data_IF_057716278777
#
_entry.id   IF_057716278777
#
_cell.length_a   1.000
_cell.length_b   1.000
_cell.length_c   1.000
_cell.angle_alpha   90.00
_cell.angle_beta   90.00
_cell.angle_gamma   90.00
#
_symmetry.space_group_name_H-M   'P 1'
#
loop_
_entity.id
_entity.type
_entity.pdbx_description
1 polymer ?
#
# COMPACT_ATOMS: atom_id res chain seq x y z
N UNK A 1 21.95 -2.73 24.35
CA UNK A 1 22.94 -2.17 23.20
C UNK A 1 22.09 -2.38 21.57
N UNK A 2 21.43 -3.85 21.72
CA UNK A 2 20.40 -3.86 20.47
C UNK A 2 19.49 -2.69 19.71
N UNK A 3 19.20 -2.16 21.01
CA UNK A 3 17.92 -1.17 20.92
C UNK A 3 18.72 0.01 20.12
N UNK A 4 19.50 0.23 20.46
CA UNK A 4 20.73 1.65 19.68
C UNK A 4 20.79 1.14 18.39
N UNK A 5 21.14 0.26 18.26
CA UNK A 5 21.75 -0.69 16.56
C UNK A 5 20.34 -0.71 15.76
N UNK A 6 19.45 -1.04 16.57
CA UNK A 6 17.90 -1.10 15.25
C UNK A 6 17.65 0.08 15.38
N UNK A 7 17.63 0.87 16.00
CA UNK A 7 17.30 2.23 15.91
C UNK A 7 18.17 3.28 14.74
N UNK A 8 19.33 3.18 14.96
CA UNK A 8 20.49 3.65 14.12
C UNK A 8 20.26 2.94 12.61
N UNK A 9 20.09 1.92 12.40
CA UNK A 9 19.87 1.03 11.06
C UNK A 9 18.81 1.58 10.76
N UNK A 10 17.21 1.48 11.16
CA UNK A 10 15.73 2.21 10.51
C UNK A 10 16.52 3.35 10.01
N UNK A 11 17.01 4.37 10.73
CA UNK A 11 17.08 5.93 10.62
C UNK A 11 18.04 6.25 9.46
N UNK A 12 18.95 5.27 9.01
CA UNK A 12 19.95 5.10 7.91
C UNK A 12 19.14 4.37 6.94
N UNK A 13 18.41 3.18 7.25
CA UNK A 13 17.46 2.95 5.87
C UNK A 13 16.10 3.70 5.78
N UNK A 14 15.98 5.19 6.50
CA UNK A 14 15.13 5.68 6.16
C UNK A 14 15.31 7.14 5.47
N UNK A 15 17.12 7.54 5.06
CA UNK A 15 17.69 7.97 5.10
C UNK A 15 17.98 8.34 3.34
N UNK A 16 18.22 6.40 3.40
CA UNK A 16 18.73 5.70 1.80
C UNK A 16 16.84 5.96 1.26
N UNK A 17 15.99 5.66 1.71
CA UNK A 17 14.72 5.52 1.05
C UNK A 17 13.66 6.84 0.70
N UNK A 18 14.79 7.69 1.24
CA UNK A 18 14.03 9.22 1.21
C UNK A 18 15.01 9.62 -0.28
N UNK A 19 16.07 9.55 -0.60
CA UNK A 19 17.21 9.05 -1.65
C UNK A 19 16.87 8.95 -3.10
N UNK A 20 15.79 7.65 -2.70
CA UNK A 20 15.11 7.41 -3.55
C UNK A 20 13.74 7.53 -3.79
N UNK A 21 13.56 9.15 -3.70
CA UNK A 21 12.34 9.62 -3.98
C UNK A 21 11.82 9.27 -5.32
N UNK A 22 10.55 8.80 -5.91
CA UNK A 22 10.55 8.68 -7.11
C UNK A 22 9.64 9.99 -7.19
N UNK A 23 10.31 10.70 -8.39
CA UNK A 23 9.62 12.10 -8.83
C UNK A 23 8.53 11.70 -10.13
N UNK A 24 8.03 12.92 -10.23
CA UNK A 24 7.16 12.98 -11.87
C UNK A 24 7.05 14.62 -11.94
N UNK A 25 7.26 14.88 -13.42
CA UNK A 25 6.97 15.96 -14.42
C UNK A 25 5.64 16.90 -13.91
N UNK A 26 5.57 17.47 -12.94
CA UNK A 26 4.38 18.43 -13.50
C UNK A 26 4.24 19.48 -14.17
N UNK A 27 3.13 20.06 -14.50
CA UNK A 27 3.01 21.87 -15.01
C UNK A 27 2.17 22.19 -13.77
N UNK A 28 2.80 23.11 -13.20
CA UNK A 28 2.06 24.55 -12.41
C UNK A 28 2.85 26.10 -12.63
N UNK A 29 1.53 26.68 -12.56
CA UNK A 29 1.40 27.66 -12.89
C UNK A 29 2.64 28.27 -14.31
N UNK A 30 1.96 27.22 -15.11
CA UNK A 30 2.53 27.30 -16.75
C UNK A 30 3.54 26.95 -16.97
N UNK A 31 4.75 26.10 -15.73
CA UNK A 31 5.99 25.65 -15.99
C UNK A 31 6.01 24.69 -15.73
N UNK A 32 6.81 23.69 -16.27
CA UNK A 32 7.01 22.47 -15.69
C UNK A 32 8.38 22.39 -14.78
N UNK A 33 7.61 21.64 -13.61
CA UNK A 33 8.69 20.97 -12.06
C UNK A 33 8.41 19.61 -12.27
N UNK A 34 9.66 19.41 -11.22
CA UNK A 34 9.40 18.07 -11.04
C UNK A 34 9.14 17.69 -9.22
N UNK A 35 8.62 17.05 -8.97
CA UNK A 35 7.99 17.07 -7.72
C UNK A 35 7.89 15.84 -7.08
N UNK A 36 8.69 15.44 -5.75
CA UNK A 36 8.07 13.80 -5.38
C UNK A 36 6.54 13.87 -5.78
N UNK A 37 6.21 12.09 -6.03
CA UNK A 37 5.02 11.49 -6.17
C UNK A 37 4.20 12.21 -4.87
N UNK A 38 4.63 11.56 -3.92
CA UNK A 38 3.76 12.24 -2.66
C UNK A 38 2.91 13.35 -2.27
N UNK A 39 3.80 14.17 -3.59
CA UNK A 39 2.85 16.07 -3.58
C UNK A 39 2.40 15.92 -4.51
N UNK A 40 2.00 15.31 -5.06
CA UNK A 40 0.96 15.28 -6.57
C UNK A 40 -0.84 15.43 -5.75
N UNK A 41 -0.99 16.39 -6.18
CA UNK A 41 -2.25 16.73 -5.75
C UNK A 41 -3.83 16.66 -7.06
N UNK A 42 -5.07 16.47 -6.42
CA UNK A 42 -6.06 16.29 -7.89
C UNK A 42 -5.60 17.77 -8.54
N UNK A 43 -6.23 17.73 -9.67
CA UNK A 43 -5.96 18.81 -10.61
C UNK A 43 -4.58 19.26 -11.19
N UNK A 44 -3.21 18.62 -10.66
CA UNK A 44 -2.10 18.34 -11.36
C UNK A 44 -2.31 18.66 -12.60
N UNK A 45 -1.19 18.60 -13.41
CA UNK A 45 -1.13 18.49 -14.73
C UNK A 45 0.21 17.56 -15.21
N UNK A 46 0.35 16.43 -15.22
CA UNK A 46 1.56 15.28 -15.42
C UNK A 46 1.43 14.93 -16.63
N UNK A 47 3.11 15.29 -16.78
CA UNK A 47 3.91 15.02 -18.07
C UNK A 47 4.27 13.84 -18.11
N UNK A 48 3.91 13.28 -19.22
CA UNK A 48 4.12 11.24 -19.44
C UNK A 48 5.42 10.97 -20.44
N UNK A 49 5.66 10.48 -20.41
CA UNK A 49 7.14 9.96 -21.06
C UNK A 49 7.42 8.52 -21.14
N UNK A 50 8.06 8.11 -22.61
CA UNK A 50 8.30 6.71 -22.74
C UNK A 50 9.41 6.31 -21.39
N UNK A 51 8.98 5.07 -20.33
CA UNK A 51 9.96 4.77 -19.21
C UNK A 51 9.00 5.75 -18.13
N UNK A 52 8.36 6.13 -17.93
CA UNK A 52 7.74 7.10 -16.77
C UNK A 52 6.62 5.88 -16.07
N UNK A 53 6.82 6.33 -14.98
CA UNK A 53 5.92 5.55 -14.27
C UNK A 53 4.22 6.68 -14.09
N UNK A 54 3.24 6.38 -13.91
CA UNK A 54 2.25 6.69 -13.95
C UNK A 54 1.94 6.74 -12.59
N UNK A 55 1.83 8.01 -11.72
CA UNK A 55 1.94 8.11 -10.17
C UNK A 55 0.55 8.23 -9.81
N UNK A 56 -0.31 8.88 -10.60
CA UNK A 56 -1.79 8.75 -10.38
C UNK A 56 -2.91 8.77 -10.91
N UNK A 57 -3.95 7.81 -10.60
CA UNK A 57 -4.90 8.17 -11.57
C UNK A 57 -5.22 9.64 -12.28
N UNK A 58 -5.13 9.05 -14.22
CA UNK A 58 -4.91 10.58 -14.65
C UNK A 58 -6.36 9.96 -16.05
N UNK A 59 -6.89 11.57 -16.31
CA UNK A 59 -7.24 12.07 -17.21
C UNK A 59 -6.47 12.43 -18.48
N UNK A 60 -6.39 11.89 -19.47
CA UNK A 60 -5.73 12.35 -20.33
C UNK A 60 -6.32 13.33 -21.09
N UNK A 61 -4.98 14.57 -21.35
CA UNK A 61 -5.82 15.89 -22.59
C UNK A 61 -5.43 15.72 -23.33
N UNK A 62 -4.22 15.36 -23.38
CA UNK A 62 -3.16 15.39 -24.43
C UNK A 62 -2.12 13.89 -24.92
N UNK A 63 -2.40 13.66 -26.36
CA UNK A 63 -1.78 12.54 -26.29
C UNK A 63 -1.01 12.25 -27.63
N UNK A 64 -0.15 11.47 -27.78
CA UNK A 64 1.05 11.00 -29.15
C UNK A 64 1.48 9.65 -28.90
N UNK A 65 1.34 9.20 -29.33
CA UNK A 65 1.11 7.80 -29.78
C UNK A 65 1.10 7.54 -28.55
N UNK A 66 0.58 7.28 -27.29
CA UNK A 66 0.88 6.79 -26.14
C UNK A 66 0.54 4.77 -25.96
N UNK A 67 1.36 4.09 -25.46
CA UNK A 67 1.47 3.12 -25.34
C UNK A 67 1.65 2.60 -23.72
N UNK A 68 0.44 2.08 -22.81
CA UNK A 68 0.53 2.34 -21.56
C UNK A 68 0.69 0.51 -21.32
N UNK A 69 1.96 -0.05 -20.67
CA UNK A 69 1.64 -1.46 -19.66
C UNK A 69 0.80 -1.46 -18.58
N UNK A 70 -0.61 -1.75 -18.29
CA UNK A 70 -1.14 -2.31 -17.20
C UNK A 70 -0.84 -3.12 -17.02
N UNK A 71 -0.23 -4.28 -16.69
CA UNK A 71 0.35 -5.70 -16.16
C UNK A 71 0.72 -5.32 -14.92
N UNK A 72 0.90 -4.66 -14.12
CA UNK A 72 0.71 -4.30 -12.85
C UNK A 72 -1.25 -4.57 -12.42
N UNK A 73 -1.76 -4.35 -13.00
CA UNK A 73 -3.12 -4.22 -12.74
C UNK A 73 -3.77 -5.45 -12.68
N UNK A 74 -3.55 -5.84 -14.56
CA UNK A 74 -4.73 -6.51 -15.24
C UNK A 74 -3.37 -7.92 -15.20
N UNK A 75 -2.60 -8.06 -15.03
CA UNK A 75 -1.62 -9.05 -15.11
C UNK A 75 -1.04 -9.58 -16.71
N UNK A 76 -1.74 -8.63 -17.74
CA UNK A 76 -1.93 -8.90 -18.99
C UNK A 76 -0.76 -7.91 -19.92
N UNK A 77 0.54 -8.90 -20.47
CA UNK A 77 1.86 -7.90 -20.99
C UNK A 77 1.73 -7.00 -22.29
N UNK A 78 0.35 -7.03 -22.38
CA UNK A 78 -0.20 -6.35 -23.44
C UNK A 78 0.10 -4.85 -23.33
N UNK A 79 0.62 -4.07 -24.22
CA UNK A 79 0.29 -2.51 -23.96
C UNK A 79 -0.73 -2.15 -24.38
N UNK A 80 -1.69 -1.06 -23.76
CA UNK A 80 -2.53 -0.65 -24.12
C UNK A 80 -2.71 0.81 -25.07
N UNK A 81 -3.58 1.46 -25.71
CA UNK A 81 -3.20 2.21 -26.26
C UNK A 81 -4.21 3.27 -25.97
N UNK A 82 -3.81 4.65 -25.12
CA UNK A 82 -4.54 5.21 -24.81
C UNK A 82 -4.50 6.72 -25.49
N UNK A 83 -5.88 7.18 -25.36
CA UNK A 83 -5.79 8.26 -26.28
C UNK A 83 -7.06 9.70 -25.43
N UNK A 84 -7.40 10.50 -25.95
CA UNK A 84 -8.13 11.52 -25.39
C UNK A 84 -9.39 11.64 -25.47
N UNK A 85 -10.00 10.22 -26.55
CA UNK A 85 -11.70 10.32 -26.79
C UNK A 85 -11.66 9.03 -27.01
N UNK A 86 -12.07 8.74 -26.11
CA UNK A 86 -12.99 7.62 -26.37
C UNK A 86 -13.81 6.96 -27.63
N UNK A 87 -13.33 5.80 -28.54
CA UNK A 87 -14.08 5.23 -29.45
C UNK A 87 -14.84 4.19 -28.68
N UNK A 88 -14.41 3.46 -27.44
CA UNK A 88 -15.35 2.88 -27.14
C UNK A 88 -16.79 3.07 -26.49
N UNK A 89 -17.72 2.22 -26.95
CA UNK A 89 -19.07 2.17 -26.73
C UNK A 89 -18.97 2.04 -25.23
N UNK A 90 -20.10 2.57 -24.48
CA UNK A 90 -19.89 2.14 -22.86
C UNK A 90 -20.36 0.73 -22.45
N UNK A 91 -21.06 0.03 -23.51
CA UNK A 91 -21.61 -0.95 -23.50
C UNK A 91 -20.53 -2.34 -23.52
N UNK A 92 -19.19 -1.86 -24.21
CA UNK A 92 -18.12 -2.60 -24.32
C UNK A 92 -17.17 -2.52 -23.32
N UNK A 93 -17.43 -1.89 -22.10
CA UNK A 93 -16.46 -1.71 -21.12
C UNK A 93 -16.74 -2.45 -19.89
N UNK A 94 -15.96 -3.74 -20.30
CA UNK A 94 -16.24 -4.93 -19.13
C UNK A 94 -15.40 -4.45 -17.91
N UNK A 95 -14.81 -3.81 -17.66
CA UNK A 95 -13.50 -3.51 -16.71
C UNK A 95 -13.38 -2.05 -16.98
N UNK A 96 -12.98 -1.16 -15.58
CA UNK A 96 -12.62 0.35 -15.58
C UNK A 96 -11.43 0.19 -16.13
N UNK A 97 -10.17 -0.51 -15.90
CA UNK A 97 -8.84 -0.94 -16.52
C UNK A 97 -9.45 -0.51 -17.92
N UNK A 98 -9.94 -0.67 -18.76
CA UNK A 98 -10.11 -0.80 -20.13
C UNK A 98 -10.53 0.65 -21.09
N UNK A 99 -10.76 1.59 -20.35
CA UNK A 99 -10.82 2.70 -20.39
C UNK A 99 -9.80 2.97 -20.82
N UNK A 100 -9.85 3.65 -22.39
CA UNK A 100 -8.79 4.42 -23.04
C UNK A 100 -8.26 5.83 -22.78
N UNK A 101 -9.33 6.35 -22.17
CA UNK A 101 -8.48 7.57 -21.92
C UNK A 101 -8.65 8.06 -20.38
N UNK A 102 -8.41 6.86 -19.57
CA UNK A 102 -7.61 7.31 -18.15
C UNK A 102 -6.44 6.43 -18.14
N UNK A 103 -5.22 6.98 -17.84
CA UNK A 103 -4.25 6.10 -17.14
C UNK A 103 -4.28 5.94 -15.77
N UNK A 104 -4.12 4.41 -15.14
CA UNK A 104 -3.63 4.57 -13.46
C UNK A 104 -2.76 4.23 -13.16
N UNK A 105 -2.58 4.70 -12.01
CA UNK A 105 -1.71 4.60 -10.85
C UNK A 105 -0.74 3.72 -10.84
N UNK A 106 0.34 3.44 -10.83
CA UNK A 106 1.06 2.16 -10.77
C UNK A 106 1.29 1.12 -12.23
N UNK A 107 1.05 1.91 -13.41
CA UNK A 107 1.00 1.44 -14.62
C UNK A 107 2.29 1.97 -15.13
N UNK A 108 3.31 1.85 -16.41
CA UNK A 108 4.28 2.16 -17.41
C UNK A 108 3.66 2.83 -18.76
N UNK A 109 4.26 3.77 -18.83
CA UNK A 109 4.53 4.25 -20.30
C UNK A 109 5.33 3.74 -21.20
N UNK A 110 4.97 2.43 -22.07
CA UNK A 110 6.06 2.42 -23.22
C UNK A 110 6.83 2.34 -23.79
N UNK A 111 5.59 3.61 -24.52
CA UNK A 111 5.76 4.74 -25.22
C UNK A 111 5.26 5.80 -25.90
N UNK A 112 5.32 7.03 -26.59
CA UNK A 112 4.57 7.81 -26.87
C UNK A 112 5.11 8.88 -25.49
N UNK A 113 4.21 9.72 -25.63
CA UNK A 113 3.97 11.08 -24.40
C UNK A 113 2.75 11.02 -24.74
N UNK A 114 2.22 11.86 -23.23
CA UNK A 114 0.95 12.31 -22.95
C UNK A 114 1.18 13.77 -22.16
N UNK A 115 -0.17 14.57 -21.82
CA UNK A 115 -0.20 15.41 -20.41
C UNK A 115 -1.46 14.68 -20.01
N UNK A 116 -2.02 14.53 -18.91
CA UNK A 116 -3.39 13.99 -18.07
C UNK A 116 -3.35 14.77 -16.87
N UNK A 117 -4.79 15.02 -16.71
CA UNK A 117 -5.54 15.62 -15.23
C UNK A 117 -5.47 14.40 -13.94
N UNK A 118 -4.93 15.04 -12.89
CA UNK A 118 -5.00 14.24 -11.62
C UNK A 118 -6.45 13.89 -11.44
N UNK A 119 -6.85 13.06 -11.48
CA UNK A 119 -8.72 13.10 -10.84
C UNK A 119 -8.37 12.30 -9.77
N UNK A 120 -7.39 11.32 -9.24
CA UNK A 120 -7.96 10.53 -7.91
C UNK A 120 -5.84 10.37 -7.52
N UNK A 121 -5.93 10.51 -6.29
CA UNK A 121 -4.52 10.47 -5.73
C UNK A 121 -4.43 8.81 -4.68
N UNK A 122 -3.30 8.49 -4.37
CA UNK A 122 -3.29 7.43 -2.85
C UNK A 122 -4.34 6.42 -3.14
N UNK A 123 -4.75 6.13 -2.03
CA UNK A 123 -5.94 5.08 -1.57
C UNK A 123 -6.74 5.52 -2.28
N UNK A 124 -7.39 6.39 -2.95
CA UNK A 124 -8.33 6.72 -3.69
C UNK A 124 -8.29 6.11 -5.26
N UNK A 125 -7.64 6.22 -5.77
CA UNK A 125 -6.66 5.65 -7.20
C UNK A 125 -7.58 3.98 -7.00
N UNK A 126 -7.31 3.63 -8.61
CA UNK A 126 -7.84 2.13 -8.85
C UNK A 126 -7.11 1.23 -8.09
N UNK A 127 -5.86 1.35 -8.08
CA UNK A 127 -5.15 0.42 -7.89
C UNK A 127 -4.78 0.60 -6.28
N UNK A 128 -5.33 1.94 -5.42
CA UNK A 128 -5.19 1.78 -3.93
C UNK A 128 -6.20 1.32 -3.37
N UNK A 129 -7.69 1.27 -3.90
CA UNK A 129 -8.87 0.36 -3.81
C UNK A 129 -8.36 -0.86 -3.73
N UNK A 130 -7.59 -1.51 -5.04
CA UNK A 130 -7.58 -2.98 -4.65
C UNK A 130 -6.62 -3.38 -4.18
N UNK A 131 -5.37 -2.30 -3.20
CA UNK A 131 -4.34 -2.47 -2.73
C UNK A 131 -4.94 -2.72 -1.22
N UNK A 132 -6.10 -1.91 -0.89
CA UNK A 132 -6.61 -2.08 0.09
C UNK A 132 -8.20 -2.95 0.58
N UNK A 133 -8.38 -3.76 -0.57
CA UNK A 133 -9.17 -4.90 -0.60
C UNK A 133 -8.48 -5.74 -0.13
N UNK A 134 -7.08 -6.16 -0.81
CA UNK A 134 -6.18 -7.36 -0.18
C UNK A 134 -5.08 -7.05 1.28
N UNK A 135 -5.60 -5.80 1.58
CA UNK A 135 -4.64 -5.54 3.06
C UNK A 135 -5.24 -6.06 3.95
N UNK A 136 -6.40 -6.17 3.99
CA UNK A 136 -7.24 -6.44 5.13
C UNK A 136 -6.35 -8.09 5.43
N UNK A 137 -5.53 -7.87 6.18
CA UNK A 137 -4.42 -8.92 6.36
C UNK A 137 -5.40 -9.98 7.77
N UNK A 138 -5.30 -11.48 7.00
CA UNK A 138 -5.75 -12.84 7.51
C UNK A 138 -4.90 -12.86 8.33
N UNK A 139 -5.28 -12.96 9.61
CA UNK A 139 -4.44 -13.70 10.87
C UNK A 139 -3.95 -15.11 10.17
N UNK A 140 -2.68 -14.85 10.14
CA UNK A 140 -2.03 -16.40 9.51
C UNK A 140 -2.75 -17.52 10.32
N UNK A 141 -2.77 -18.46 9.52
CA UNK A 141 -3.06 -19.69 10.73
C UNK A 141 -2.41 -19.75 11.89
N UNK A 142 -0.92 -19.97 11.50
CA UNK A 142 0.09 -19.52 12.78
C UNK A 142 -0.10 -18.26 14.00
N UNK A 143 -0.50 -17.43 13.54
CA UNK A 143 -0.64 -16.13 14.64
C UNK A 143 -2.24 -16.69 15.00
N UNK A 144 -3.07 -17.51 14.41
CA UNK A 144 -4.27 -17.93 15.21
C UNK A 144 -4.08 -18.78 16.33
N UNK A 145 -3.29 -19.88 15.54
CA UNK A 145 -2.59 -20.69 16.51
C UNK A 145 -2.30 -20.20 17.77
N UNK A 146 -1.11 -19.13 17.97
CA UNK A 146 0.17 -19.02 18.56
C UNK A 146 -1.76 -18.16 19.82
N UNK A 147 -2.42 -17.27 19.30
CA UNK A 147 -3.38 -16.67 20.23
C UNK A 147 -4.27 -17.93 20.93
N UNK A 148 -4.74 -19.03 20.26
CA UNK A 148 -5.58 -20.25 20.94
C UNK A 148 -4.75 -20.95 22.23
N UNK A 149 -3.08 -20.92 21.72
CA UNK A 149 -2.09 -21.49 22.26
C UNK A 149 -2.49 -20.73 24.15
N UNK A 150 -1.66 -19.48 23.93
CA UNK A 150 -1.70 -17.98 24.90
C UNK A 150 -2.95 -18.21 25.38
N UNK A 151 -4.59 -17.94 24.94
CA UNK A 151 -5.37 -18.12 25.90
C UNK A 151 -5.36 -19.17 26.73
N UNK A 152 -5.25 -20.40 26.44
CA UNK A 152 -5.18 -21.61 26.75
C UNK A 152 -4.40 -21.78 27.79
N UNK A 153 -2.82 -20.86 27.74
CA UNK A 153 -2.00 -21.14 28.91
C UNK A 153 -2.41 -19.55 30.08
N UNK A 154 -3.05 -18.58 29.39
CA UNK A 154 -3.83 -17.64 30.50
C UNK A 154 -4.55 -18.20 31.18
N UNK A 155 -5.53 -19.27 30.52
CA UNK A 155 -6.77 -19.74 31.20
C UNK A 155 -5.91 -20.42 32.16
N UNK A 156 -5.02 -21.60 32.19
CA UNK A 156 -4.66 -22.48 33.24
C UNK A 156 -3.87 -21.50 34.69
N UNK A 157 -2.97 -20.58 34.07
CA UNK A 157 -2.75 -19.90 35.11
C UNK A 157 -3.81 -19.51 36.43
N UNK A 158 -4.68 -18.97 35.48
CA UNK A 158 -5.57 -17.78 36.21
C UNK A 158 -6.60 -19.01 37.45
N UNK A 159 -6.49 -20.43 36.94
CA UNK A 159 -7.16 -21.14 37.62
C UNK A 159 -6.01 -22.05 38.52
N UNK A 160 -4.84 -22.79 37.96
CA UNK A 160 -3.60 -22.73 38.83
C UNK A 160 -3.28 -21.92 40.16
N UNK A 161 -3.43 -20.55 39.87
CA UNK A 161 -2.37 -20.05 40.93
C UNK A 161 -3.45 -19.64 42.35
N UNK A 162 -4.92 -20.02 41.79
CA UNK A 162 -5.43 -19.95 43.20
C UNK A 162 -5.23 -20.81 43.45
N UNK A 163 -5.50 -21.70 42.69
CA UNK A 163 -5.86 -23.41 43.52
C UNK A 163 -4.18 -23.93 44.34
N UNK A 164 -3.50 -23.04 44.11
CA UNK A 164 -2.29 -23.73 44.49
C UNK A 164 -1.99 -23.08 45.86
N UNK A 165 -2.35 -21.40 45.91
CA UNK A 165 -2.75 -20.55 46.84
C UNK A 165 -3.67 -20.89 47.82
N UNK A 166 -4.54 -21.52 47.68
CA UNK A 166 -5.69 -22.52 48.56
C UNK A 166 -5.37 -23.63 49.02
N UNK A 167 -4.65 -24.27 48.85
CA UNK A 167 -3.80 -25.48 48.91
C UNK A 167 -2.51 -25.02 49.82
N UNK A 168 -1.93 -24.55 49.47
CA UNK A 168 -1.04 -24.16 50.39
C UNK A 168 -1.16 -23.17 51.79
N UNK A 169 -2.52 -22.38 51.57
CA UNK A 169 -2.72 -21.50 52.70
C UNK A 169 -3.78 -22.72 53.95
N UNK A 170 -4.12 -24.02 53.15
CA UNK A 170 -4.99 -24.75 53.67
C UNK A 170 -3.67 -25.68 54.69
N UNK A 171 -2.42 -26.05 54.22
CA UNK A 171 -1.30 -26.92 54.74
C UNK A 171 -0.16 -26.00 55.56
N UNK A 172 -0.60 -24.76 55.53
CA UNK A 172 0.65 -23.86 56.05
C UNK A 172 -0.01 -22.90 57.11
N UNK A 173 0.89 -21.96 57.66
CA UNK A 173 -0.05 -20.39 58.30
C UNK A 173 0.66 -19.92 56.83
N UNK A 174 -0.60 -18.79 57.14
CA UNK A 174 -0.93 -17.83 55.99
C UNK A 174 0.39 -16.63 55.38
N UNK A 175 1.28 -16.57 56.34
CA UNK A 175 2.60 -15.73 55.48
C UNK A 175 3.42 -16.67 54.59
N UNK A 176 3.35 -18.49 54.74
CA UNK A 176 4.66 -18.93 53.54
C UNK A 176 3.65 -19.40 52.73
N UNK A 177 2.62 -19.32 52.55
CA UNK A 177 1.59 -19.33 51.05
C UNK A 177 1.76 -18.22 49.90
N UNK A 178 1.85 -17.09 50.29
CA UNK A 178 2.91 -15.84 49.33
C UNK A 178 3.71 -15.88 48.82
N UNK A 179 4.97 -16.51 49.38
CA UNK A 179 6.55 -17.07 49.04
C UNK A 179 6.63 -17.61 48.03
N UNK A 180 4.91 -18.96 48.09
CA UNK A 180 5.32 -19.70 46.78
C UNK A 180 4.59 -19.62 45.74
N UNK A 181 3.72 -18.71 45.50
CA UNK A 181 2.68 -18.04 44.40
C UNK A 181 3.13 -17.74 43.57
#
# INVERSE_FOLDING_TARGET
LEFFEVYRSNKSAEKLKALVATTCSVIRNGKEIKIPIKEIVIGDTVILSAGSMIPADLRIIEAKDLYVSQSSLTGESDAVKKQINSQMQLEEIDNISDLDTICFMGTNVISGSAKGIVIKTADSTYFGQIAHTLSGKPKTSFQKGIESISKLLIRFMIILIPLIFVLNAWKHDNLTAFTFA
#
